data_IF_757510998769
#
_entry.id   IF_757510998769
#
_cell.length_a   1.000
_cell.length_b   1.000
_cell.length_c   1.000
_cell.angle_alpha   90.00
_cell.angle_beta   90.00
_cell.angle_gamma   90.00
#
_symmetry.space_group_name_H-M   'P 1'
#
loop_
_entity.id
_entity.type
_entity.pdbx_description
1 polymer ?
#
# COMPACT_ATOMS: atom_id res chain seq x y z
N UNK A 1 -1.03 52.70 -35.30
CA UNK A 1 -0.28 52.58 -34.68
C UNK A 1 -1.37 52.84 -33.08
N UNK A 2 -2.26 53.37 -32.84
CA UNK A 2 -2.97 53.97 -31.50
C UNK A 2 -3.57 53.05 -30.71
N UNK A 3 -4.00 51.84 -31.68
CA UNK A 3 -4.57 50.23 -31.37
C UNK A 3 -4.18 48.94 -30.96
N UNK A 4 -2.85 49.05 -31.41
CA UNK A 4 -1.92 47.82 -31.69
C UNK A 4 -1.37 48.32 -29.93
N UNK A 5 -0.43 49.15 -29.74
CA UNK A 5 -0.01 49.51 -28.23
C UNK A 5 -0.85 49.46 -27.08
N UNK A 6 -2.11 49.20 -27.50
CA UNK A 6 -3.49 49.55 -26.08
C UNK A 6 -3.69 47.44 -26.07
N UNK A 7 -3.55 46.54 -27.28
CA UNK A 7 -3.76 45.81 -27.25
C UNK A 7 -2.88 44.96 -26.72
N UNK A 8 -1.23 45.22 -26.60
CA UNK A 8 -0.20 44.74 -26.27
C UNK A 8 -0.48 45.04 -24.93
N UNK A 9 -0.34 46.34 -24.37
CA UNK A 9 -0.30 46.72 -23.16
C UNK A 9 -1.87 45.91 -22.32
N UNK A 10 -2.70 45.90 -23.25
CA UNK A 10 -3.96 44.75 -22.34
C UNK A 10 -3.80 43.60 -22.42
N UNK A 11 -2.68 42.90 -23.11
CA UNK A 11 -2.25 41.69 -23.15
C UNK A 11 -1.38 41.60 -21.94
N UNK A 12 -0.35 42.21 -21.95
CA UNK A 12 0.50 41.88 -20.55
C UNK A 12 -0.18 42.32 -19.11
N UNK A 13 -1.44 43.67 -19.15
CA UNK A 13 -1.86 43.25 -17.89
C UNK A 13 -3.09 42.04 -17.82
N UNK A 14 -3.40 41.69 -18.46
CA UNK A 14 -4.23 40.13 -18.44
C UNK A 14 -3.27 38.88 -18.36
N UNK A 15 -2.15 38.88 -18.80
CA UNK A 15 -1.20 37.73 -18.60
C UNK A 15 -0.48 38.40 -16.77
N UNK A 16 -0.42 38.78 -16.20
CA UNK A 16 -0.61 39.56 -15.10
C UNK A 16 -0.97 39.28 -14.08
N UNK A 17 -3.02 39.65 -14.50
CA UNK A 17 -4.00 39.25 -13.58
C UNK A 17 -3.65 37.92 -13.66
N UNK A 18 -3.69 36.82 -14.64
CA UNK A 18 -3.55 35.25 -14.84
C UNK A 18 -2.54 34.95 -14.02
N UNK A 19 -1.73 35.23 -14.12
CA UNK A 19 -0.44 34.97 -13.26
C UNK A 19 -0.26 35.57 -11.72
N UNK A 20 -1.17 36.55 -11.73
CA UNK A 20 -1.74 36.61 -9.78
C UNK A 20 -2.54 36.18 -9.17
N UNK A 21 -4.14 35.46 -10.44
CA UNK A 21 -4.85 34.89 -10.15
C UNK A 21 -4.55 33.22 -9.59
N UNK A 22 -3.27 32.58 -10.93
CA UNK A 22 -2.68 31.26 -10.18
C UNK A 22 -1.99 31.23 -8.75
N UNK A 23 -0.95 32.82 -8.43
CA UNK A 23 -0.60 32.55 -7.08
C UNK A 23 -0.64 32.76 -6.02
N UNK A 24 -2.53 33.08 -6.45
CA UNK A 24 -3.52 33.10 -5.58
C UNK A 24 -4.11 31.63 -5.16
N UNK A 25 -4.57 31.38 -6.35
CA UNK A 25 -4.75 29.71 -6.45
C UNK A 25 -4.02 28.59 -5.66
N UNK A 26 -2.82 28.88 -5.97
CA UNK A 26 -1.55 28.14 -5.37
C UNK A 26 -1.21 28.07 -4.15
N UNK A 27 -1.73 29.21 -3.63
CA UNK A 27 -1.60 30.02 -2.03
C UNK A 27 -3.27 29.31 -0.89
N UNK A 28 -4.18 29.54 -2.14
CA UNK A 28 -5.48 28.60 -1.56
C UNK A 28 -5.41 26.86 -1.16
N UNK A 29 -4.76 26.40 -2.46
CA UNK A 29 -4.24 24.70 -2.44
C UNK A 29 -3.75 24.64 -1.46
N UNK A 30 -2.47 25.42 -1.09
CA UNK A 30 -1.52 24.94 -0.34
C UNK A 30 -2.29 25.00 1.24
N UNK A 31 -3.24 25.44 1.21
CA UNK A 31 -4.44 25.69 2.56
C UNK A 31 -5.45 25.13 2.49
N UNK A 32 -5.08 24.02 1.39
CA UNK A 32 -6.71 23.09 1.93
C UNK A 32 -5.98 21.42 1.42
N UNK A 33 -4.88 21.26 1.48
CA UNK A 33 -4.37 20.52 1.96
C UNK A 33 -4.76 19.58 3.37
N UNK A 34 -5.72 18.65 3.17
CA UNK A 34 -5.59 18.30 4.95
C UNK A 34 -4.20 17.98 5.44
N UNK A 35 -3.72 17.91 6.67
CA UNK A 35 -3.08 17.41 6.94
C UNK A 35 -3.70 16.16 7.26
N UNK A 36 -3.70 15.17 5.96
CA UNK A 36 -4.30 13.95 6.17
C UNK A 36 -3.60 13.19 7.57
N UNK A 37 -4.34 12.81 8.58
CA UNK A 37 -3.95 11.92 9.38
C UNK A 37 -3.25 10.65 9.00
N UNK A 38 -2.17 9.94 8.55
CA UNK A 38 -1.71 8.55 8.20
C UNK A 38 -3.05 8.06 8.85
N UNK A 39 -3.72 7.32 7.42
CA UNK A 39 -4.69 6.13 8.39
C UNK A 39 -4.81 5.69 9.24
N UNK A 40 -5.08 5.16 10.51
CA UNK A 40 -5.15 4.14 11.38
C UNK A 40 -4.15 3.28 10.70
N UNK A 41 -4.66 2.30 10.17
CA UNK A 41 -3.57 0.97 9.46
C UNK A 41 -2.17 2.13 8.96
N UNK A 42 -2.09 2.68 8.36
CA UNK A 42 -0.47 3.53 8.13
C UNK A 42 0.23 3.42 9.51
N UNK A 43 -0.61 3.91 10.35
CA UNK A 43 0.00 4.29 11.95
C UNK A 43 0.36 2.70 12.67
N UNK A 44 -0.68 2.47 12.56
CA UNK A 44 -0.70 0.54 12.93
C UNK A 44 0.91 -0.31 12.96
N UNK A 45 0.79 -0.23 11.34
CA UNK A 45 1.53 -0.98 10.61
C UNK A 45 3.22 -0.44 11.22
N UNK A 46 3.41 0.92 10.88
CA UNK A 46 4.52 1.75 11.16
C UNK A 46 5.07 1.97 12.67
N UNK A 47 3.90 1.38 13.74
CA UNK A 47 4.29 0.78 14.94
C UNK A 47 4.30 -0.25 15.04
N UNK A 48 3.78 -1.49 14.62
CA UNK A 48 4.60 -2.73 14.07
C UNK A 48 6.21 -3.06 13.69
N UNK A 49 6.46 -2.27 12.72
CA UNK A 49 7.93 -2.36 12.32
C UNK A 49 8.89 -1.87 13.69
N UNK A 50 8.32 -0.79 13.96
CA UNK A 50 8.88 -0.01 15.26
C UNK A 50 9.51 -1.35 16.06
N UNK A 51 8.53 -1.89 16.85
CA UNK A 51 8.37 -2.71 18.04
C UNK A 51 8.91 -3.95 17.39
N UNK A 52 9.21 -4.41 16.28
CA UNK A 52 9.37 -5.76 15.81
C UNK A 52 11.50 -5.29 16.07
N UNK A 53 12.05 -4.00 15.82
CA UNK A 53 13.63 -3.53 16.03
C UNK A 53 13.50 -3.70 17.46
N UNK A 54 12.75 -3.71 18.73
CA UNK A 54 12.86 -3.53 20.18
C UNK A 54 13.58 -4.77 20.74
N UNK A 55 12.54 -6.08 19.99
CA UNK A 55 13.10 -7.54 20.93
C UNK A 55 14.08 -8.06 20.88
N UNK A 56 14.87 -7.69 19.83
CA UNK A 56 16.20 -8.23 19.80
C UNK A 56 17.18 -8.19 20.84
N UNK A 57 17.38 -6.69 21.60
CA UNK A 57 18.59 -6.34 22.28
C UNK A 57 18.31 -6.78 23.74
N UNK A 58 16.98 -7.75 24.14
CA UNK A 58 17.07 -7.74 25.68
C UNK A 58 17.30 -9.21 25.32
N UNK A 59 17.46 -10.31 24.96
CA UNK A 59 18.02 -12.16 24.93
C UNK A 59 18.83 -12.30 25.30
N UNK A 60 20.19 -11.06 25.78
CA UNK A 60 21.29 -11.60 26.09
C UNK A 60 21.70 -11.93 27.47
N UNK A 61 21.46 -11.01 28.38
CA UNK A 61 21.39 -11.45 30.22
C UNK A 61 20.82 -11.81 30.41
N UNK A 62 20.14 -13.23 30.54
CA UNK A 62 20.12 -14.07 31.08
C UNK A 62 20.50 -15.78 30.88
N UNK A 63 21.93 -15.90 30.96
CA UNK A 63 22.44 -16.87 31.01
C UNK A 63 22.96 -17.07 32.47
N UNK A 64 23.21 -17.08 33.59
CA UNK A 64 23.73 -18.12 34.49
C UNK A 64 22.48 -17.32 35.53
N UNK A 65 21.98 -18.94 36.28
CA UNK A 65 21.70 -18.80 37.58
C UNK A 65 19.77 -19.21 37.99
N UNK A 66 19.94 -21.01 37.41
CA UNK A 66 19.22 -21.76 38.38
C UNK A 66 19.07 -23.25 37.91
N UNK A 67 19.50 -24.19 38.09
CA UNK A 67 19.78 -25.65 38.27
C UNK A 67 18.49 -25.46 38.99
N UNK A 68 17.20 -26.12 38.60
CA UNK A 68 16.34 -27.02 38.65
C UNK A 68 15.43 -26.91 40.09
N UNK A 69 13.78 -27.20 40.02
CA UNK A 69 13.67 -28.34 39.60
C UNK A 69 12.54 -27.93 38.49
N UNK A 70 12.54 -28.07 36.91
CA UNK A 70 11.79 -27.79 36.36
C UNK A 70 10.99 -29.08 35.55
N UNK A 71 10.77 -30.40 36.51
CA UNK A 71 10.22 -31.49 36.02
C UNK A 71 8.70 -31.80 35.83
N UNK A 72 8.31 -30.83 36.38
CA UNK A 72 6.12 -30.96 37.04
C UNK A 72 6.04 -30.41 36.39
N UNK A 73 6.34 -28.90 35.38
CA UNK A 73 5.65 -27.91 34.09
C UNK A 73 5.25 -28.98 33.12
N UNK A 74 5.77 -29.70 32.35
CA UNK A 74 5.27 -30.40 31.32
C UNK A 74 4.06 -31.23 31.01
N UNK A 75 3.56 -31.97 31.52
CA UNK A 75 2.35 -32.33 31.35
C UNK A 75 1.40 -31.77 31.59
N UNK A 76 1.53 -30.59 31.65
CA UNK A 76 0.01 -29.50 31.28
C UNK A 76 -0.52 -29.30 30.32
N UNK A 77 0.51 -29.06 29.17
CA UNK A 77 0.27 -28.91 27.35
C UNK A 77 -0.55 -29.55 26.79
N UNK A 78 -1.11 -30.31 26.95
CA UNK A 78 -1.71 -31.78 26.01
C UNK A 78 -3.09 -31.42 26.53
N UNK A 79 -4.03 -30.91 27.23
CA UNK A 79 -5.31 -30.88 27.22
C UNK A 79 -5.96 -30.28 25.82
N UNK A 80 -5.75 -30.91 25.10
CA UNK A 80 -6.84 -30.96 23.66
C UNK A 80 -7.80 -30.67 24.17
N UNK A 81 -8.18 -29.62 23.53
CA UNK A 81 -9.76 -29.35 24.13
C UNK A 81 -10.76 -29.87 22.93
N UNK A 82 -11.55 -30.56 23.98
CA UNK A 82 -12.65 -31.43 23.51
C UNK A 82 -13.41 -30.95 22.79
N UNK A 83 -13.62 -30.90 21.55
CA UNK A 83 -14.23 -30.46 20.71
C UNK A 83 -15.61 -31.15 20.49
N UNK A 84 -17.36 -30.58 20.59
CA UNK A 84 -18.15 -31.36 21.22
C UNK A 84 -18.66 -31.40 19.33
N UNK A 85 -19.78 -32.17 18.99
CA UNK A 85 -20.54 -31.88 17.57
C UNK A 85 -21.83 -30.76 17.84
N UNK A 86 -21.52 -29.75 17.62
CA UNK A 86 -22.96 -28.91 17.49
C UNK A 86 -24.41 -29.49 17.35
N UNK A 87 -24.70 -30.73 16.56
CA UNK A 87 -25.97 -31.42 16.22
C UNK A 87 -25.61 -32.36 17.02
N UNK A 88 -24.72 -32.95 17.72
CA UNK A 88 -24.75 -34.29 18.54
C UNK A 88 -24.35 -33.44 19.93
N UNK A 89 -24.73 -33.18 20.79
CA UNK A 89 -24.08 -32.58 21.83
C UNK A 89 -23.31 -33.31 22.79
N UNK A 90 -23.73 -34.51 22.67
CA UNK A 90 -22.60 -35.82 23.13
C UNK A 90 -21.25 -36.52 23.10
N UNK A 91 -21.94 -36.17 21.64
CA UNK A 91 -20.60 -36.67 21.03
C UNK A 91 -19.27 -35.79 20.17
N UNK A 92 -18.03 -36.39 20.62
CA UNK A 92 -16.87 -35.66 19.98
C UNK A 92 -16.46 -35.61 18.61
N UNK A 93 -16.00 -34.53 18.36
CA UNK A 93 -15.80 -34.42 16.98
C UNK A 93 -14.08 -35.13 16.50
N UNK A 94 -13.90 -36.06 16.33
CA UNK A 94 -13.05 -37.03 15.72
C UNK A 94 -12.24 -37.11 14.80
N UNK A 95 -13.09 -37.07 13.49
CA UNK A 95 -12.89 -37.14 12.29
C UNK A 95 -12.48 -36.33 11.73
N UNK A 96 -11.84 -35.82 10.60
CA UNK A 96 -11.78 -34.64 9.52
C UNK A 96 -12.60 -35.42 8.08
N UNK A 97 -13.12 -34.76 7.87
CA UNK A 97 -13.62 -34.96 6.33
C UNK A 97 -13.06 -34.34 5.42
N UNK A 98 -12.57 -34.98 4.66
CA UNK A 98 -11.43 -34.51 3.50
C UNK A 98 -12.33 -34.12 2.45
N UNK A 99 -13.29 -34.37 1.75
CA UNK A 99 -14.49 -34.79 1.17
C UNK A 99 -15.08 -32.92 1.15
N UNK A 100 -15.47 -32.78 2.59
CA UNK A 100 -16.27 -31.50 3.27
C UNK A 100 -15.27 -30.37 3.72
N UNK A 101 -13.92 -30.58 3.85
CA UNK A 101 -13.07 -29.97 4.55
C UNK A 101 -13.70 -29.45 6.26
N UNK A 102 -14.51 -30.65 7.20
CA UNK A 102 -14.75 -30.19 8.38
C UNK A 102 -14.47 -31.39 9.17
N UNK A 103 -14.15 -30.70 10.59
CA UNK A 103 -14.62 -31.95 11.41
C UNK A 103 -16.10 -32.71 12.11
N UNK A 104 -16.15 -33.94 12.06
CA UNK A 104 -17.34 -34.79 12.29
C UNK A 104 -17.50 -35.55 13.20
N UNK A 105 -18.24 -36.26 13.48
CA UNK A 105 -18.50 -36.93 15.07
C UNK A 105 -18.61 -38.32 14.26
N UNK A 106 -18.93 -39.62 15.35
CA UNK A 106 -19.88 -40.68 14.87
C UNK A 106 -21.09 -40.62 14.30
N UNK A 107 -21.32 -40.13 14.85
CA UNK A 107 -23.39 -39.88 14.27
C UNK A 107 -23.61 -38.95 12.90
N UNK A 108 -22.57 -38.22 12.54
CA UNK A 108 -22.78 -37.43 11.47
C UNK A 108 -22.10 -38.39 10.27
N UNK A 109 -21.31 -39.47 10.49
CA UNK A 109 -20.47 -40.38 9.69
C UNK A 109 -21.63 -41.30 9.37
N UNK A 110 -22.33 -41.89 9.85
CA UNK A 110 -23.54 -42.30 9.97
C UNK A 110 -24.35 -42.04 8.70
N UNK A 111 -24.95 -40.46 9.33
CA UNK A 111 -25.77 -39.58 8.77
C UNK A 111 -25.75 -39.22 7.43
N UNK A 112 -24.75 -38.62 7.52
CA UNK A 112 -24.52 -37.59 6.38
C UNK A 112 -22.83 -38.09 5.40
N UNK A 113 -22.16 -39.01 6.41
CA UNK A 113 -20.36 -39.02 5.95
C UNK A 113 -20.14 -40.04 5.64
N UNK A 114 -21.17 -41.06 4.86
CA UNK A 114 -20.63 -42.52 5.16
C UNK A 114 -19.75 -42.74 4.54
N UNK A 115 -18.78 -43.80 5.13
CA UNK A 115 -17.81 -44.79 4.68
C UNK A 115 -17.90 -45.10 3.05
N UNK A 116 -17.07 -44.48 1.87
CA UNK A 116 -17.16 -44.75 0.55
C UNK A 116 -17.51 -43.61 -0.61
N UNK A 117 -18.44 -42.87 0.20
CA UNK A 117 -18.60 -41.66 -0.22
C UNK A 117 -17.98 -40.16 0.25
N UNK A 118 -17.83 -40.27 1.67
CA UNK A 118 -16.41 -39.43 1.81
C UNK A 118 -15.45 -39.62 2.22
N UNK A 119 -14.09 -39.04 2.36
CA UNK A 119 -13.09 -39.70 2.66
C UNK A 119 -12.72 -39.00 4.06
N UNK A 120 -12.72 -39.98 4.90
CA UNK A 120 -12.65 -39.56 6.58
C UNK A 120 -11.55 -39.90 6.98
N UNK A 121 -10.88 -39.06 7.53
CA UNK A 121 -9.20 -39.55 8.61
C UNK A 121 -10.00 -39.12 9.92
N UNK A 122 -9.12 -40.11 11.07
CA UNK A 122 -9.20 -39.78 12.60
C UNK A 122 -8.08 -39.13 13.03
N UNK A 123 -8.53 -37.65 13.99
CA UNK A 123 -7.73 -36.56 13.94
C UNK A 123 -7.32 -37.00 15.28
N UNK A 124 -7.66 -38.22 16.75
CA UNK A 124 -7.34 -38.04 17.34
C UNK A 124 -6.18 -39.37 17.95
N UNK A 125 -5.65 -39.78 16.80
CA UNK A 125 -4.88 -40.57 17.18
C UNK A 125 -3.50 -40.53 17.88
N UNK A 126 -3.32 -40.78 19.15
CA UNK A 126 -1.89 -39.87 19.37
C UNK A 126 -0.52 -40.66 19.21
N UNK A 127 -0.51 -41.55 17.81
CA UNK A 127 0.64 -41.35 17.63
C UNK A 127 0.70 -40.96 15.61
N UNK A 128 -0.23 -40.20 15.21
CA UNK A 128 -0.03 -39.53 13.98
C UNK A 128 -0.37 -37.98 14.08
N UNK A 129 -0.42 -37.64 15.45
CA UNK A 129 -0.30 -35.69 15.15
C UNK A 129 1.10 -35.34 15.11
N UNK A 130 2.32 -36.04 15.23
CA UNK A 130 3.18 -36.34 14.86
C UNK A 130 4.25 -36.70 13.39
N UNK A 131 3.04 -37.57 12.32
CA UNK A 131 3.59 -37.94 10.98
C UNK A 131 2.85 -37.26 10.48
N UNK A 132 3.73 -36.01 9.71
CA UNK A 132 3.59 -36.10 8.08
C UNK A 132 2.25 -35.26 8.03
N UNK A 133 0.98 -35.35 8.34
CA UNK A 133 -0.43 -34.60 7.93
C UNK A 133 -0.51 -33.59 8.09
N UNK A 134 -0.25 -33.25 9.80
CA UNK A 134 -0.47 -31.85 10.61
C UNK A 134 0.67 -30.91 10.44
N UNK A 135 1.22 -31.09 10.70
CA UNK A 135 3.29 -30.37 10.46
C UNK A 135 3.13 -29.85 8.98
N UNK A 136 3.05 -30.66 7.71
CA UNK A 136 2.98 -30.19 6.32
C UNK A 136 1.85 -29.35 6.00
N UNK A 137 0.38 -29.42 6.86
CA UNK A 137 -0.35 -28.05 6.45
C UNK A 137 -0.02 -26.98 7.29
N UNK A 138 1.13 -27.61 8.49
CA UNK A 138 1.12 -26.32 9.27
C UNK A 138 2.06 -25.56 8.66
N UNK A 139 3.36 -26.23 8.12
CA UNK A 139 4.30 -25.64 7.23
C UNK A 139 3.86 -25.12 5.90
N UNK A 140 2.83 -25.60 5.32
CA UNK A 140 2.01 -24.72 4.30
C UNK A 140 1.81 -23.68 4.43
N UNK A 141 0.92 -23.29 5.66
CA UNK A 141 0.48 -22.12 5.89
C UNK A 141 1.43 -20.71 6.72
N UNK A 142 2.35 -21.62 7.16
CA UNK A 142 3.04 -20.58 7.64
C UNK A 142 4.53 -20.42 6.13
N UNK A 143 4.18 -20.87 5.24
CA UNK A 143 4.97 -20.12 3.72
C UNK A 143 4.21 -19.61 3.16
N UNK A 144 2.82 -19.54 3.21
CA UNK A 144 1.84 -18.64 2.67
C UNK A 144 1.58 -17.11 3.55
N UNK A 145 1.49 -17.63 4.88
CA UNK A 145 1.90 -16.08 5.73
C UNK A 145 3.17 -15.56 5.18
N UNK A 146 3.87 -16.03 5.11
CA UNK A 146 5.68 -15.31 4.69
C UNK A 146 5.47 -14.65 3.51
N UNK A 147 5.02 -15.32 2.51
CA UNK A 147 4.71 -14.60 0.93
C UNK A 147 3.62 -13.13 1.28
N UNK A 148 2.37 -13.93 1.98
CA UNK A 148 1.16 -12.76 2.09
C UNK A 148 2.17 -11.47 2.82
N UNK A 149 2.94 -11.57 3.62
CA UNK A 149 4.14 -10.46 4.78
C UNK A 149 5.11 -10.03 3.37
N UNK A 150 5.52 -10.61 2.64
CA UNK A 150 5.92 -10.02 1.46
C UNK A 150 5.67 -9.36 0.75
N UNK A 151 4.45 -9.74 0.22
CA UNK A 151 3.40 -9.12 -0.78
C UNK A 151 2.87 -7.53 -0.39
N UNK A 152 2.90 -7.70 1.18
CA UNK A 152 2.19 -6.57 1.88
C UNK A 152 3.11 -5.58 1.95
N UNK A 153 4.76 -5.50 1.97
CA UNK A 153 5.67 -5.41 2.21
C UNK A 153 5.69 -4.77 0.61
N UNK A 154 6.15 -5.06 -0.10
CA UNK A 154 5.89 -4.66 -2.07
C UNK A 154 4.76 -3.41 -2.62
N UNK A 155 3.74 -4.01 -1.66
CA UNK A 155 2.36 -2.71 -1.85
C UNK A 155 2.47 -1.75 -1.30
N UNK A 156 2.91 -1.59 0.36
CA UNK A 156 3.21 -0.05 1.03
C UNK A 156 4.30 0.08 0.30
N UNK A 157 5.53 -0.37 -0.13
CA UNK A 157 6.85 0.11 -1.18
C UNK A 157 6.30 0.80 -2.05
N UNK A 158 5.20 0.12 -3.34
CA UNK A 158 4.77 1.01 -4.35
C UNK A 158 3.90 2.29 -3.68
N UNK A 159 3.32 2.13 -3.15
CA UNK A 159 2.24 2.88 -2.48
C UNK A 159 3.14 4.58 -2.01
N UNK A 160 4.00 3.90 -1.33
CA UNK A 160 5.01 5.05 -0.69
C UNK A 160 5.40 5.46 -2.01
N UNK A 161 6.07 4.93 -2.93
CA UNK A 161 6.22 5.81 -3.81
C UNK A 161 6.00 6.42 -4.77
N UNK A 162 4.71 5.91 -4.87
CA UNK A 162 3.45 6.45 -5.59
C UNK A 162 3.29 8.05 -5.37
N UNK A 163 3.36 8.53 -4.20
CA UNK A 163 3.02 10.43 -4.15
C UNK A 163 4.23 11.23 -5.11
N UNK A 164 5.73 10.34 -4.53
CA UNK A 164 7.21 10.89 -4.91
C UNK A 164 6.68 10.78 -6.90
N UNK A 165 5.96 9.98 -6.95
CA UNK A 165 6.65 9.94 -8.52
C UNK A 165 5.22 11.01 -9.19
N UNK A 166 4.17 10.87 -8.55
CA UNK A 166 3.23 12.07 -8.91
C UNK A 166 3.82 13.22 -8.27
N UNK A 167 4.55 13.96 -7.48
CA UNK A 167 5.03 15.23 -7.49
C UNK A 167 6.07 15.36 -8.36
N UNK A 168 7.10 14.45 -9.08
CA UNK A 168 7.98 14.37 -9.95
C UNK A 168 7.54 14.93 -11.11
N UNK A 169 6.22 14.05 -11.61
CA UNK A 169 5.30 14.52 -12.82
C UNK A 169 4.92 15.46 -13.08
N UNK A 170 4.57 16.04 -11.39
CA UNK A 170 3.48 17.62 -11.57
C UNK A 170 4.53 18.58 -11.72
N UNK A 171 6.09 18.50 -11.04
CA UNK A 171 7.11 19.35 -11.34
C UNK A 171 7.60 19.19 -13.11
N UNK A 172 7.70 18.46 -13.29
CA UNK A 172 8.30 18.48 -15.07
C UNK A 172 6.96 19.01 -16.24
N UNK A 173 5.79 18.28 -15.86
CA UNK A 173 5.02 19.29 -16.59
C UNK A 173 4.47 20.71 -15.83
N UNK A 174 5.08 21.24 -15.02
CA UNK A 174 5.55 22.73 -14.56
C UNK A 174 6.45 23.37 -15.64
N UNK A 175 7.53 22.62 -15.38
CA UNK A 175 8.74 23.04 -16.41
C UNK A 175 8.57 22.98 -17.52
N UNK A 176 7.89 22.08 -18.58
CA UNK A 176 7.73 21.61 -19.35
C UNK A 176 6.65 22.63 -19.89
N UNK A 177 5.70 23.19 -19.36
CA UNK A 177 4.65 24.38 -19.87
C UNK A 177 5.35 25.47 -19.76
N UNK A 178 6.17 26.08 -18.99
CA UNK A 178 7.06 26.90 -18.87
C UNK A 178 8.03 27.74 -19.77
N UNK A 179 8.45 26.30 -20.18
CA UNK A 179 9.66 26.07 -21.34
C UNK A 179 8.89 26.65 -22.60
N UNK A 180 7.54 25.69 -22.80
CA UNK A 180 6.71 26.19 -24.01
C UNK A 180 6.49 27.78 -24.07
N UNK A 181 5.89 28.41 -22.80
CA UNK A 181 6.04 29.61 -22.66
C UNK A 181 6.97 30.50 -22.70
N UNK A 182 8.22 30.27 -22.81
CA UNK A 182 9.36 31.34 -23.12
C UNK A 182 9.51 30.62 -24.52
N UNK A 183 9.28 29.96 -25.00
CA UNK A 183 10.00 29.61 -26.12
C UNK A 183 8.44 30.49 -27.10
N UNK A 184 7.69 30.39 -27.15
CA UNK A 184 6.44 31.31 -27.50
C UNK A 184 6.51 32.67 -27.26
N UNK A 185 7.49 33.45 -26.56
CA UNK A 185 7.45 34.65 -26.01
C UNK A 185 8.60 35.03 -26.73
N UNK A 186 9.74 34.38 -26.96
CA UNK A 186 10.74 34.46 -27.76
C UNK A 186 10.67 34.70 -29.57
N UNK A 187 9.87 33.38 -30.38
CA UNK A 187 9.49 33.65 -31.27
C UNK A 187 8.15 35.41 -31.54
N UNK A 188 7.69 35.08 -30.27
CA UNK A 188 6.42 36.36 -30.55
C UNK A 188 7.43 37.94 -30.43
N UNK A 189 8.69 37.41 -29.42
CA UNK A 189 9.23 39.05 -30.00
C UNK A 189 10.57 38.97 -31.44
N UNK A 190 10.75 37.88 -31.56
CA UNK A 190 11.13 38.38 -32.58
C UNK A 190 10.68 38.58 -34.16
N UNK A 191 9.74 38.19 -34.43
CA UNK A 191 8.92 38.50 -35.16
C UNK A 191 8.14 39.97 -35.17
N UNK A 192 7.93 40.52 -34.15
CA UNK A 192 7.65 41.83 -33.65
C UNK A 192 9.10 42.94 -34.14
N UNK A 193 10.20 42.10 -34.02
CA UNK A 193 11.47 43.01 -34.23
C UNK A 193 11.49 43.13 -35.44
N UNK A 194 11.15 41.99 -36.28
CA UNK A 194 11.69 41.96 -37.70
C UNK A 194 10.50 42.50 -38.56
N UNK A 195 9.33 42.63 -38.15
CA UNK A 195 8.18 43.82 -38.36
C UNK A 195 8.77 44.90 -38.38
N UNK A 196 8.92 45.35 -37.63
CA UNK A 196 9.57 47.23 -37.13
C UNK A 196 10.79 46.83 -37.60
N UNK A 197 11.83 46.59 -37.84
CA UNK A 197 12.47 46.79 -39.31
C UNK A 197 12.13 46.81 -40.36
N UNK A 198 11.61 46.06 -41.03
CA UNK A 198 10.71 45.98 -42.37
C UNK A 198 9.50 47.32 -42.53
N UNK A 199 8.73 47.94 -41.35
CA UNK A 199 8.08 49.16 -41.12
C UNK A 199 9.13 50.36 -41.46
N UNK A 200 10.61 50.38 -40.95
CA UNK A 200 11.25 51.21 -40.85
C UNK A 200 12.03 51.15 -42.05
N UNK A 201 12.05 50.30 -42.68
CA UNK A 201 12.87 50.08 -44.37
C UNK A 201 11.57 50.86 -45.26
N UNK A 202 10.25 50.41 -44.90
CA UNK A 202 9.16 51.32 -45.75
C UNK A 202 9.17 52.73 -45.25
N UNK A 203 9.46 53.23 -44.24
CA UNK A 203 9.40 54.45 -44.07
C UNK A 203 9.56 55.18 -44.30
N UNK A 204 11.03 54.45 -44.64
CA UNK A 204 12.90 54.97 -45.89
C UNK A 204 12.12 54.97 -46.83
N UNK A 205 12.09 53.87 -47.47
CA UNK A 205 11.56 54.20 -48.97
C UNK A 205 10.66 54.89 -49.56
N UNK A 206 9.41 55.08 -48.10
CA UNK A 206 8.47 56.21 -49.25
C UNK A 206 8.70 57.77 -48.89
N UNK A 207 10.00 58.04 -47.91
CA UNK A 207 10.82 59.14 -47.95
C UNK A 207 11.40 59.99 -48.62
N UNK A 208 12.22 59.19 -49.48
CA UNK A 208 13.09 59.15 -50.58
C UNK A 208 11.61 59.27 -52.29
#
# INVERSE_FOLDING_TARGET
>A
ASNEFKYASSLTMMLQQQQQLDSQQQQQQQQLLPAQPMSQLSKIVLAAAAQANSQEQQREDSIYGSLHPQQQQQQQQQQQRQLFCPRHKQELLKFSCRTCCILVCKECIVLEHSTGLHELENVQSPGMTTSTGSTANESALQTLLADMRGKIGEIVGIAGNSDQNLTKVKLQYQKAHNELNETHQFFASMLDERKTELLKELETLYRQ
#
